data_IF_596399728078
#
_entry.id   IF_596399728078
#
_cell.length_a   1.000
_cell.length_b   1.000
_cell.length_c   1.000
_cell.angle_alpha   90.00
_cell.angle_beta   90.00
_cell.angle_gamma   90.00
#
_symmetry.space_group_name_H-M   'P 1'
#
loop_
_entity.id
_entity.type
_entity.pdbx_description
1 polymer ?
#
# COMPACT_ATOMS: atom_id res chain seq x y z
N UNK A 1 -22.72 12.62 -12.55
CA UNK A 1 -23.39 12.37 -11.32
C UNK A 1 -21.76 12.14 -10.31
N UNK A 2 -22.28 12.75 -8.90
CA UNK A 2 -21.30 13.02 -8.02
C UNK A 2 -21.85 12.38 -6.95
N UNK A 3 -21.66 11.05 -6.48
CA UNK A 3 -22.30 10.56 -5.44
C UNK A 3 -21.83 12.09 -4.08
N UNK A 4 -22.61 11.12 -2.70
CA UNK A 4 -22.17 12.17 -1.71
C UNK A 4 -21.09 12.32 -0.96
N UNK A 5 -20.85 13.92 -0.79
CA UNK A 5 -19.15 13.93 -0.79
C UNK A 5 -18.67 13.00 0.23
N UNK A 6 -17.73 12.33 0.24
CA UNK A 6 -17.42 11.47 1.29
C UNK A 6 -15.45 12.15 2.02
N UNK A 7 -16.18 12.57 3.29
CA UNK A 7 -15.06 12.95 3.88
C UNK A 7 -13.64 12.16 3.86
N UNK A 8 -12.59 12.97 2.69
CA UNK A 8 -11.14 12.52 2.57
C UNK A 8 -10.29 13.11 3.86
N UNK A 9 -9.74 12.29 4.50
CA UNK A 9 -9.00 13.41 5.66
C UNK A 9 -7.84 13.53 5.07
N UNK A 10 -7.66 13.29 4.08
CA UNK A 10 -5.87 13.84 3.15
C UNK A 10 -5.58 12.25 3.17
N UNK A 11 -6.10 11.12 3.54
CA UNK A 11 -4.79 10.31 3.42
C UNK A 11 -5.42 9.46 2.05
N UNK A 12 -4.32 8.49 1.66
CA UNK A 12 -4.50 7.58 1.25
C UNK A 12 -5.16 6.14 1.48
N UNK A 13 -5.67 5.34 0.70
CA UNK A 13 -6.18 3.74 0.63
C UNK A 13 -5.48 3.18 -0.33
N UNK A 14 -5.06 1.49 -0.46
CA UNK A 14 -5.01 0.92 -1.15
C UNK A 14 -5.53 -0.34 -0.47
N UNK A 15 -6.68 -1.04 -1.66
CA UNK A 15 -7.30 -2.52 -1.46
C UNK A 15 -6.30 -3.76 -1.78
N UNK A 16 -5.62 -4.13 -0.70
CA UNK A 16 -5.04 -5.95 -1.27
C UNK A 16 -6.18 -6.48 -1.90
N UNK A 17 -5.63 -7.02 -2.79
CA UNK A 17 -6.26 -8.31 -3.06
C UNK A 17 -5.07 -9.73 -2.71
N UNK A 18 -5.24 -10.39 -1.79
CA UNK A 18 -4.59 -11.44 -1.69
C UNK A 18 -4.32 -12.46 -2.96
N UNK A 19 -3.27 -13.16 -3.32
CA UNK A 19 -2.91 -14.26 -4.46
C UNK A 19 -3.79 -15.71 -3.45
N UNK A 20 -3.80 -15.84 -2.22
CA UNK A 20 -4.27 -16.92 -1.70
C UNK A 20 -6.16 -16.43 -1.84
N UNK A 21 -6.83 -17.81 -1.12
CA UNK A 21 -7.84 -17.15 -1.21
C UNK A 21 -8.59 -16.87 0.49
N UNK A 22 -8.16 -15.55 0.52
CA UNK A 22 -8.23 -14.96 1.43
C UNK A 22 -8.97 -13.20 1.67
N UNK A 23 -9.42 -12.83 1.78
CA UNK A 23 -10.22 -11.29 1.75
C UNK A 23 -9.59 -10.40 1.74
N UNK A 24 -9.79 -9.23 0.90
CA UNK A 24 -9.08 -8.31 0.66
C UNK A 24 -9.48 -7.39 1.63
N UNK A 25 -7.62 -6.63 1.73
CA UNK A 25 -7.47 -5.66 3.42
C UNK A 25 -7.07 -4.71 2.21
N UNK A 26 -7.57 -3.41 3.57
CA UNK A 26 -6.84 -2.39 3.31
C UNK A 26 -5.53 -1.73 3.77
N UNK A 27 -4.82 -1.16 3.29
CA UNK A 27 -3.51 -0.32 3.83
C UNK A 27 -3.84 1.08 3.94
N UNK A 28 -3.74 2.26 4.83
CA UNK A 28 -3.93 2.98 4.94
C UNK A 28 -2.98 3.96 4.58
N UNK A 29 -2.72 5.43 4.47
CA UNK A 29 -1.34 6.09 4.40
C UNK A 29 -2.20 7.42 4.70
N UNK A 30 -1.71 7.97 5.68
CA UNK A 30 -1.59 9.64 6.12
C UNK A 30 -0.48 10.35 6.43
N UNK A 31 -0.50 11.61 6.00
CA UNK A 31 0.77 12.34 6.79
C UNK A 31 0.80 12.57 8.14
N UNK A 32 1.70 12.55 8.18
CA UNK A 32 2.24 13.36 9.77
C UNK A 32 3.46 14.30 9.40
N UNK A 33 3.57 15.26 10.46
CA UNK A 33 4.28 16.26 10.38
C UNK A 33 5.49 16.03 9.49
N UNK A 34 6.04 15.70 9.07
CA UNK A 34 7.19 15.18 8.81
C UNK A 34 7.23 13.48 8.09
N UNK A 35 6.23 12.97 8.08
CA UNK A 35 6.01 11.27 7.52
C UNK A 35 5.18 10.81 7.39
N UNK A 36 5.18 9.54 7.06
CA UNK A 36 3.73 8.78 6.56
C UNK A 36 3.70 7.74 7.18
N UNK A 37 2.82 8.34 8.03
CA UNK A 37 1.99 6.92 9.27
C UNK A 37 1.30 5.72 7.66
N UNK A 38 1.37 4.74 7.61
CA UNK A 38 1.06 3.20 6.88
C UNK A 38 0.39 2.48 8.03
N UNK A 39 -0.99 2.23 7.63
CA UNK A 39 -1.92 0.97 8.63
C UNK A 39 -2.43 -0.27 7.74
N UNK A 40 -1.88 -1.47 8.13
CA UNK A 40 -2.73 -2.26 7.61
C UNK A 40 -4.15 -2.53 8.47
N UNK A 41 -5.02 -2.53 7.12
CA UNK A 41 -5.89 -3.39 8.07
C UNK A 41 -6.41 -4.34 8.54
N UNK A 42 -7.62 -4.56 9.96
CA UNK A 42 -6.97 -5.84 10.82
C UNK A 42 -7.34 -7.45 10.32
N UNK A 43 -7.27 -7.23 8.62
CA UNK A 43 -7.94 -8.45 8.32
C UNK A 43 -6.61 -9.39 7.80
N UNK A 44 -5.82 -8.54 7.83
CA UNK A 44 -4.23 -8.51 7.22
C UNK A 44 -3.61 -9.24 7.55
N UNK A 45 -3.71 -10.95 7.34
CA UNK A 45 -2.89 -11.87 8.00
C UNK A 45 -1.19 -11.76 7.19
N UNK A 46 -0.75 -11.78 8.40
CA UNK A 46 0.57 -11.34 8.63
C UNK A 46 1.79 -12.46 9.27
N UNK A 47 0.22 -13.83 9.41
CA UNK A 47 1.16 -14.37 11.03
C UNK A 47 2.12 -15.78 11.11
N UNK A 48 2.91 -15.44 9.98
CA UNK A 48 3.59 -16.71 9.52
C UNK A 48 5.22 -16.20 8.91
N UNK A 49 4.97 -14.53 8.53
CA UNK A 49 5.99 -14.17 8.02
C UNK A 49 7.25 -13.71 8.69
N UNK A 50 8.43 -14.20 7.87
CA UNK A 50 9.77 -13.48 8.64
C UNK A 50 10.19 -12.29 8.54
N UNK A 51 9.93 -11.96 6.77
CA UNK A 51 10.32 -10.88 5.97
C UNK A 51 9.61 -10.39 5.42
N UNK A 52 8.73 -8.77 5.66
CA UNK A 52 7.52 -8.11 5.13
C UNK A 52 7.89 -7.23 3.98
N UNK A 53 8.29 -7.42 2.79
CA UNK A 53 8.54 -6.00 2.00
C UNK A 53 7.09 -5.44 1.28
N UNK A 54 7.33 -4.23 1.29
CA UNK A 54 6.13 -3.75 0.84
C UNK A 54 7.04 -2.79 -0.74
N UNK A 55 6.23 -2.52 -2.46
CA UNK A 55 6.72 -2.06 -3.23
C UNK A 55 5.72 -1.49 -4.03
N UNK A 56 6.12 0.17 -4.25
CA UNK A 56 4.78 1.08 -4.81
C UNK A 56 5.83 1.15 -6.02
N UNK A 57 5.28 0.48 -7.22
CA UNK A 57 5.55 0.35 -8.64
C UNK A 57 5.34 2.42 -9.53
N UNK A 58 6.38 2.05 -10.41
CA UNK A 58 6.16 3.61 -11.02
C UNK A 58 4.48 3.78 -11.68
N UNK A 59 4.00 2.92 -12.17
CA UNK A 59 2.58 3.12 -12.26
C UNK A 59 1.58 1.91 -12.53
N UNK A 60 0.41 2.25 -12.37
CA UNK A 60 -0.89 1.63 -11.27
C UNK A 60 -1.02 0.33 -12.62
N UNK A 61 -0.31 -0.69 -13.33
CA UNK A 61 -0.99 -1.78 -14.21
C UNK A 61 -0.71 -3.07 -13.08
N UNK A 62 -2.16 -3.49 -12.55
CA UNK A 62 -2.06 -4.55 -11.61
C UNK A 62 -2.13 -6.21 -12.76
N UNK A 63 -2.09 -5.72 -13.86
CA UNK A 63 -2.06 -6.86 -15.48
C UNK A 63 -0.67 -7.56 -15.34
N UNK A 64 0.43 -7.11 -14.88
CA UNK A 64 1.76 -6.74 -15.14
C UNK A 64 2.46 -7.29 -13.58
N UNK A 65 3.28 -8.10 -13.60
CA UNK A 65 4.36 -8.59 -12.23
C UNK A 65 4.95 -7.21 -11.83
N UNK A 66 5.56 -7.30 -10.85
CA UNK A 66 6.50 -5.78 -10.67
C UNK A 66 7.54 -6.50 -11.56
N UNK A 67 7.96 -5.33 -12.76
CA UNK A 67 8.70 -5.98 -13.59
C UNK A 67 9.53 -4.42 -13.24
N UNK A 68 11.04 -4.24 -12.64
CA UNK A 68 11.78 -3.26 -12.93
C UNK A 68 11.93 -2.37 -11.53
N UNK A 69 12.22 -1.61 -11.44
CA UNK A 69 12.82 -0.58 -10.24
C UNK A 69 11.72 -0.04 -9.83
N UNK A 70 11.08 -0.58 -8.33
CA UNK A 70 10.26 0.11 -7.72
C UNK A 70 10.65 1.80 -7.75
N UNK A 71 9.44 2.56 -7.39
CA UNK A 71 9.46 4.08 -7.22
C UNK A 71 9.98 4.19 -5.25
N UNK A 72 8.82 3.48 -4.89
CA UNK A 72 8.89 3.09 -3.31
C UNK A 72 9.81 1.14 -2.78
N UNK A 73 10.35 1.37 -1.93
CA UNK A 73 10.79 0.10 -1.22
C UNK A 73 10.85 0.19 0.16
N UNK A 74 10.06 -0.41 0.96
CA UNK A 74 10.04 -0.73 2.16
C UNK A 74 9.95 -2.22 2.53
N UNK A 75 10.91 -2.44 3.92
CA UNK A 75 11.12 -3.25 4.67
C UNK A 75 10.14 -3.28 5.88
N UNK A 76 9.04 -4.00 6.20
CA UNK A 76 7.95 -3.76 7.36
C UNK A 76 8.70 -4.77 8.28
N UNK A 77 8.53 -4.58 9.43
CA UNK A 77 8.20 -5.70 10.47
C UNK A 77 7.03 -6.16 10.93
N UNK A 78 7.10 -7.26 10.18
CA UNK A 78 5.53 -8.11 10.14
C UNK A 78 5.03 -8.17 11.34
N UNK A 79 5.17 -7.77 12.82
CA UNK A 79 4.64 -7.79 13.98
C UNK A 79 4.06 -6.46 14.47
N UNK A 80 4.33 -5.60 13.41
CA UNK A 80 3.33 -4.34 13.68
C UNK A 80 2.42 -4.38 12.61
N UNK A 81 1.18 -3.02 12.92
CA UNK A 81 0.57 -3.20 12.07
C UNK A 81 0.58 -1.43 11.35
N UNK A 82 0.98 -0.84 11.90
CA UNK A 82 1.49 0.62 11.58
C UNK A 82 2.85 1.20 11.86
N UNK A 83 3.75 1.66 10.40
CA UNK A 83 4.61 2.16 10.27
C UNK A 83 5.05 3.31 10.10
N UNK A 84 6.19 3.90 10.59
CA UNK A 84 6.68 5.76 10.20
C UNK A 84 7.23 4.87 8.59
N UNK A 85 6.49 5.59 7.85
CA UNK A 85 7.23 5.67 6.43
C UNK A 85 7.98 7.06 6.33
N UNK A 86 9.08 7.16 5.09
CA UNK A 86 9.72 8.97 4.77
C UNK A 86 8.69 9.37 4.48
N UNK A 87 8.62 10.61 4.17
CA UNK A 87 7.47 11.57 3.56
C UNK A 87 7.48 11.25 2.46
N UNK A 88 5.81 10.96 1.92
CA UNK A 88 5.49 10.60 0.80
C UNK A 88 4.63 11.30 0.04
N UNK A 89 4.28 11.40 -1.05
CA UNK A 89 3.45 12.40 -1.58
C UNK A 89 2.28 12.01 -1.74
N UNK A 90 1.40 12.11 -1.04
CA UNK A 90 -0.07 11.19 -0.89
C UNK A 90 -0.96 12.01 -2.03
N UNK A 91 -0.71 12.64 -3.54
CA UNK A 91 -0.86 12.56 -4.44
C UNK A 91 -0.87 12.34 -6.30
N UNK A 92 -1.17 12.43 -6.85
CA UNK A 92 -0.69 12.66 -8.46
C UNK A 92 0.15 13.23 -8.83
N UNK A 93 1.78 12.89 -8.82
CA UNK A 93 3.08 13.26 -9.34
C UNK A 93 3.80 12.68 -10.23
N UNK A 94 5.19 12.64 -10.27
CA UNK A 94 6.21 11.81 -10.14
C UNK A 94 6.84 10.88 -8.96
N UNK A 95 6.44 11.62 -8.24
CA UNK A 95 7.05 11.03 -6.83
C UNK A 95 5.34 10.75 -5.96
N UNK A 96 4.66 11.47 -6.55
CA UNK A 96 2.92 10.90 -5.86
C UNK A 96 2.65 9.61 -6.05
N UNK A 97 2.33 8.82 -4.51
CA UNK A 97 1.59 7.36 -4.94
C UNK A 97 0.14 7.45 -5.36
N UNK A 98 -0.42 8.51 -5.53
CA UNK A 98 -1.50 8.13 -6.16
C UNK A 98 -2.10 7.41 -7.73
N UNK A 99 -2.59 6.43 -7.89
CA UNK A 99 -2.23 5.80 -9.16
C UNK A 99 -1.87 4.44 -9.45
N UNK A 100 -0.82 3.99 -8.28
CA UNK A 100 0.06 3.29 -8.26
C UNK A 100 -0.18 2.38 -7.85
N UNK A 101 0.59 1.16 -8.16
CA UNK A 101 0.54 -0.52 -8.12
C UNK A 101 1.72 -0.22 -6.66
N UNK A 102 0.81 -1.09 -5.65
CA UNK A 102 1.18 -1.19 -4.45
C UNK A 102 1.09 -3.45 -4.43
N UNK A 103 2.31 -3.41 -4.21
CA UNK A 103 2.26 -5.31 -4.33
C UNK A 103 3.23 -5.51 -2.63
N UNK A 104 2.56 -6.21 -2.08
CA UNK A 104 3.07 -6.99 -0.77
C UNK A 104 3.97 -8.55 -1.25
N UNK A 105 5.37 -8.76 -0.04
CA UNK A 105 5.58 -9.84 -0.51
C UNK A 105 6.03 -10.52 0.65
N UNK A 106 6.18 -11.11 1.08
CA UNK A 106 6.29 -12.07 2.06
C UNK A 106 7.21 -13.33 1.96
N UNK A 107 8.71 -13.03 2.49
CA UNK A 107 9.82 -13.99 2.55
C UNK A 107 9.97 -14.40 0.56
N UNK A 108 9.61 -13.24 0.02
CA UNK A 108 10.06 -12.93 -1.10
C UNK A 108 8.82 -14.13 -2.46
N UNK A 109 8.19 -13.88 -1.97
CA UNK A 109 6.80 -13.96 -2.23
C UNK A 109 5.82 -12.97 -2.42
N UNK A 110 5.53 -12.32 -3.56
CA UNK A 110 4.08 -11.70 -3.87
C UNK A 110 3.33 -12.58 -2.78
N UNK A 111 2.12 -11.62 -2.00
CA UNK A 111 0.91 -12.28 -1.63
C UNK A 111 -0.12 -11.60 -1.80
N UNK A 112 -0.10 -10.18 -2.51
CA UNK A 112 -1.14 -9.20 -3.07
C UNK A 112 -0.56 -8.23 -3.68
N UNK A 113 -1.70 -7.63 -4.25
CA UNK A 113 -1.73 -6.51 -4.56
C UNK A 113 -2.95 -5.48 -4.84
N UNK A 114 -2.80 -4.06 -5.23
CA UNK A 114 -3.78 -3.08 -5.28
C UNK A 114 -3.23 -2.16 -5.79
N UNK A 115 -3.90 -1.45 -6.39
CA UNK A 115 -3.75 0.35 -6.66
C UNK A 115 -4.45 1.22 -5.44
N UNK A 116 -3.31 2.48 -5.46
CA UNK A 116 -3.54 3.07 -4.19
C UNK A 116 -4.49 4.53 -4.98
N UNK A 117 -5.56 4.44 -4.30
CA UNK A 117 -6.67 6.07 -4.43
C UNK A 117 -6.68 6.12 -3.03
N UNK A 118 -7.35 7.62 -3.54
CA UNK A 118 -7.80 8.70 -2.20
C UNK A 118 -8.89 8.13 -1.26
N UNK A 119 -8.61 8.15 0.35
CA UNK A 119 -9.51 7.28 1.17
C UNK A 119 -11.09 8.51 1.01
#
# INVERSE_FOLDING_TARGET
MCGPSRPSHGGCIAVIFPLAETSPYPLFFNRDEKTTIMRLGEEASLASCTALHMRIETHGDISQTAEGSPLYCFTLDPRKRQFDLPELELGVSERGIVGRQITLFMDEKEVGRGIIGYN
#
